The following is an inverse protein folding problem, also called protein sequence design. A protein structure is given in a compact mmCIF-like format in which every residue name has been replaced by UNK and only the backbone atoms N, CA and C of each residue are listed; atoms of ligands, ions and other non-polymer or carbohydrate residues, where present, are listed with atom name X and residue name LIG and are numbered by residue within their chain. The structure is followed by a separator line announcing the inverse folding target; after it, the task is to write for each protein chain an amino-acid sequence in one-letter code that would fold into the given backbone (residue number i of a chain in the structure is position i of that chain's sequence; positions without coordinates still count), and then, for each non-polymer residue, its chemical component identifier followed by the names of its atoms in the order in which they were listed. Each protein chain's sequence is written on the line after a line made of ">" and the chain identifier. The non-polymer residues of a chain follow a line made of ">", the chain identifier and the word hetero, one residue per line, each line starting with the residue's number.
data_IF_308163299525
#
_entry.id   IF_308163299525
#
_cell.length_a   1.000
_cell.length_b   1.000
_cell.length_c   1.000
_cell.angle_alpha   90.00
_cell.angle_beta   90.00
_cell.angle_gamma   90.00
#
_symmetry.space_group_name_H-M   'P 1'
#
loop_
_entity.id
_entity.type
_entity.pdbx_description
1 polymer ?
#
# COMPACT_ATOMS: atom_id res chain seq x y z
N UNK A 1 -47.10 8.76 43.95
CA UNK A 1 -45.16 8.69 44.62
C UNK A 1 -44.18 7.56 43.70
N UNK A 2 -44.42 8.26 42.78
CA UNK A 2 -43.24 7.66 41.59
C UNK A 2 -42.03 8.31 42.12
N UNK A 3 -41.43 7.71 43.08
CA UNK A 3 -39.82 7.45 42.88
C UNK A 3 -39.00 8.84 42.81
N UNK A 4 -39.18 9.86 43.58
CA UNK A 4 -38.15 10.58 43.65
C UNK A 4 -36.73 9.95 44.52
N UNK A 5 -36.71 8.43 44.92
CA UNK A 5 -36.03 8.04 44.77
C UNK A 5 -35.44 7.27 43.73
N UNK A 6 -35.58 7.14 43.04
CA UNK A 6 -35.45 6.17 41.43
C UNK A 6 -34.68 7.95 41.25
N UNK A 7 -35.60 8.91 40.99
CA UNK A 7 -34.69 9.97 40.14
C UNK A 7 -33.69 10.69 40.36
N UNK A 8 -33.05 10.14 42.23
CA UNK A 8 -32.44 10.70 42.98
C UNK A 8 -31.42 9.91 42.27
N UNK A 9 -31.37 8.74 42.31
CA UNK A 9 -30.38 7.40 41.61
C UNK A 9 -30.12 7.46 40.50
N UNK A 10 -31.20 8.03 39.70
CA UNK A 10 -31.08 8.30 38.12
C UNK A 10 -29.74 9.25 38.42
N UNK A 11 -30.03 10.65 38.78
CA UNK A 11 -29.17 11.92 38.43
C UNK A 11 -27.58 11.18 39.18
N UNK A 12 -27.28 10.42 40.22
CA UNK A 12 -26.43 10.08 40.69
C UNK A 12 -25.80 9.18 39.97
N UNK A 13 -26.50 8.35 39.08
CA UNK A 13 -25.67 7.45 38.37
C UNK A 13 -25.59 7.99 36.71
N UNK A 14 -26.41 9.02 36.24
CA UNK A 14 -26.67 9.50 34.68
C UNK A 14 -24.92 9.59 34.29
N UNK A 15 -24.33 11.05 35.31
CA UNK A 15 -22.38 11.38 35.15
C UNK A 15 -21.46 9.79 34.41
N UNK A 16 -22.21 8.66 35.29
CA UNK A 16 -21.76 7.53 34.88
C UNK A 16 -21.87 6.45 33.26
N UNK A 17 -23.20 6.66 33.02
CA UNK A 17 -23.59 6.77 31.68
C UNK A 17 -23.79 7.54 30.24
N UNK A 18 -23.75 9.01 30.92
CA UNK A 18 -22.93 10.15 29.84
C UNK A 18 -21.52 9.80 29.45
N UNK A 19 -20.88 9.69 30.74
CA UNK A 19 -19.82 9.19 29.80
C UNK A 19 -19.42 8.01 29.33
N UNK A 20 -19.83 6.86 29.46
CA UNK A 20 -20.04 5.94 28.36
C UNK A 20 -20.43 5.91 27.14
N UNK A 21 -21.74 6.86 27.05
CA UNK A 21 -21.81 7.26 25.77
C UNK A 21 -21.11 8.37 25.43
N UNK A 22 -20.73 9.04 25.52
CA UNK A 22 -19.51 9.87 25.41
C UNK A 22 -18.61 9.08 24.87
N UNK A 23 -18.32 8.26 25.48
CA UNK A 23 -16.98 7.51 25.07
C UNK A 23 -17.23 6.84 23.83
N UNK A 24 -17.92 5.68 23.50
CA UNK A 24 -18.61 5.14 22.31
C UNK A 24 -18.28 6.40 21.59
N UNK A 25 -19.50 7.25 21.51
CA UNK A 25 -19.34 8.22 20.27
C UNK A 25 -17.86 8.98 19.62
N UNK A 26 -17.50 9.03 20.53
CA UNK A 26 -15.81 9.58 20.21
C UNK A 26 -15.19 8.43 19.98
N UNK A 27 -14.79 7.53 20.86
CA UNK A 27 -14.46 6.33 19.73
C UNK A 27 -15.26 6.06 18.58
N UNK A 28 -16.03 5.75 18.17
CA UNK A 28 -16.67 5.71 16.99
C UNK A 28 -16.14 6.59 16.13
N UNK A 29 -16.76 7.64 16.04
CA UNK A 29 -15.82 9.14 15.45
C UNK A 29 -14.65 8.64 14.72
N UNK A 30 -13.58 7.95 15.98
CA UNK A 30 -12.20 7.86 15.61
C UNK A 30 -12.08 6.91 14.83
N UNK A 31 -12.96 5.99 14.99
CA UNK A 31 -13.13 4.81 13.82
C UNK A 31 -13.40 5.34 12.53
N UNK A 32 -14.41 5.73 12.41
CA UNK A 32 -15.28 6.06 11.02
C UNK A 32 -14.07 7.14 10.25
N UNK A 33 -13.46 7.89 11.19
CA UNK A 33 -12.62 8.97 10.73
C UNK A 33 -11.54 8.36 9.99
N UNK A 34 -10.97 7.08 10.30
CA UNK A 34 -9.82 6.09 10.05
C UNK A 34 -10.44 5.65 8.79
N UNK A 35 -11.85 4.93 8.83
CA UNK A 35 -12.41 4.18 7.55
C UNK A 35 -12.46 5.38 6.21
N UNK A 36 -12.86 6.43 6.46
CA UNK A 36 -12.93 7.19 5.57
C UNK A 36 -11.77 7.52 5.03
N UNK A 37 -10.63 8.37 6.00
CA UNK A 37 -9.03 8.43 5.46
C UNK A 37 -8.80 7.12 4.48
N UNK A 38 -8.75 6.11 4.68
CA UNK A 38 -8.50 4.57 4.36
C UNK A 38 -9.23 4.58 2.83
N UNK A 39 -10.74 4.93 2.50
CA UNK A 39 -11.22 5.22 1.30
C UNK A 39 -10.75 6.31 0.71
N UNK A 40 -10.78 7.76 0.82
CA UNK A 40 -9.68 8.56 0.43
C UNK A 40 -8.44 7.91 -0.25
N UNK A 41 -7.91 7.12 0.55
CA UNK A 41 -6.60 7.05 0.22
C UNK A 41 -6.60 5.74 -0.96
N UNK A 42 -7.57 5.12 -1.36
CA UNK A 42 -7.88 4.08 -2.13
C UNK A 42 -9.12 4.25 -3.29
N UNK A 43 -9.47 5.84 -3.19
CA UNK A 43 -10.07 6.63 -4.44
C UNK A 43 -9.02 7.40 -4.93
N UNK A 44 -8.29 7.80 -4.28
CA UNK A 44 -7.35 9.09 -4.95
C UNK A 44 -5.50 8.30 -5.31
N UNK A 45 -5.44 7.21 -4.88
CA UNK A 45 -4.03 6.28 -4.76
C UNK A 45 -3.89 4.59 -5.25
N UNK A 46 -3.20 4.44 -6.18
CA UNK A 46 -3.30 2.84 -6.23
C UNK A 46 -2.32 2.03 -5.41
N UNK A 47 -3.15 1.89 -3.81
CA UNK A 47 -2.69 1.17 -3.18
C UNK A 47 -2.30 -0.32 -3.71
N UNK A 48 -1.04 -0.97 -4.16
CA UNK A 48 -0.69 -1.98 -4.49
C UNK A 48 -0.46 -3.05 -2.78
N UNK A 49 -0.55 -2.55 -1.32
CA UNK A 49 -0.80 -3.22 -0.20
C UNK A 49 -1.42 -2.39 0.75
N UNK A 50 -2.82 -3.66 1.07
CA UNK A 50 -4.00 -3.02 1.62
C UNK A 50 -3.44 -2.63 3.18
N UNK A 51 -2.38 -3.70 3.73
CA UNK A 51 -1.82 -4.33 5.18
C UNK A 51 -1.19 -3.05 4.98
N UNK A 52 -0.18 -1.83 4.60
CA UNK A 52 0.57 -1.33 4.57
C UNK A 52 -0.20 0.08 4.85
N UNK A 53 -1.27 0.45 4.02
CA UNK A 53 -2.22 1.35 4.03
C UNK A 53 -3.11 1.77 5.44
N UNK A 54 -3.65 0.30 5.48
CA UNK A 54 -4.33 -0.01 7.25
C UNK A 54 -3.26 0.64 8.32
N UNK A 55 -2.06 0.11 8.31
CA UNK A 55 -0.82 0.41 8.89
C UNK A 55 -0.48 1.89 9.29
N UNK A 56 -0.91 2.87 8.08
CA UNK A 56 -0.06 4.06 8.34
C UNK A 56 -0.99 5.10 8.90
N UNK A 57 -2.39 4.16 9.87
CA UNK A 57 -3.55 5.56 10.11
C UNK A 57 -3.62 4.91 11.72
N UNK A 58 -3.45 5.40 12.45
CA UNK A 58 -3.57 4.98 13.86
C UNK A 58 -4.94 5.66 14.70
N UNK A 59 -5.57 4.93 15.30
CA UNK A 59 -6.37 5.45 16.51
C UNK A 59 -6.14 5.34 18.67
N UNK A 60 -5.95 6.09 18.85
CA UNK A 60 -5.95 5.94 20.31
C UNK A 60 -7.55 6.04 20.38
N UNK A 61 -8.29 4.84 20.79
CA UNK A 61 -9.39 4.85 21.43
C UNK A 61 -9.22 5.26 22.88
N UNK A 62 -10.18 6.11 22.90
CA UNK A 62 -10.58 6.31 24.92
C UNK A 62 -10.97 5.05 25.57
N UNK A 63 -10.09 4.60 26.65
CA UNK A 63 -10.22 3.55 27.35
C UNK A 63 -10.95 4.08 28.99
N UNK A 64 -11.06 3.08 29.22
CA UNK A 64 -11.72 3.29 30.95
C UNK A 64 -13.40 3.63 30.85
N UNK A 65 -13.69 4.75 32.11
CA UNK A 65 -14.64 5.31 32.22
C UNK A 65 -14.55 6.49 32.79
N UNK A 66 -13.18 7.76 31.71
CA UNK A 66 -12.77 8.93 32.53
C UNK A 66 -14.41 9.60 32.79
N UNK A 67 -13.69 11.10 33.77
CA UNK A 67 -14.71 12.69 33.65
C UNK A 67 -14.97 12.95 32.01
N UNK A 68 -16.42 12.87 32.42
CA UNK A 68 -16.90 13.44 31.09
C UNK A 68 -16.39 14.86 29.88
N UNK A 69 -15.59 15.65 30.77
CA UNK A 69 -14.60 16.60 30.42
C UNK A 69 -13.11 16.11 29.66
N UNK A 70 -12.56 14.98 30.01
CA UNK A 70 -11.62 14.50 29.28
C UNK A 70 -11.98 13.07 28.53
N UNK A 71 -12.85 12.91 28.19
CA UNK A 71 -13.16 11.92 27.05
C UNK A 71 -12.35 12.29 25.39
N UNK A 72 -11.96 11.67 25.46
CA UNK A 72 -11.16 12.02 23.79
C UNK A 72 -10.35 10.78 23.29
N UNK A 73 -10.37 10.24 21.85
CA UNK A 73 -10.32 9.47 21.27
C UNK A 73 -9.20 10.41 19.76
N UNK A 74 -8.34 9.94 19.46
CA UNK A 74 -7.56 10.37 18.97
C UNK A 74 -7.00 9.85 17.33
N UNK A 75 -7.07 10.05 16.28
CA UNK A 75 -6.63 9.47 15.04
C UNK A 75 -5.62 10.20 14.55
N UNK A 76 -4.80 9.76 14.05
CA UNK A 76 -3.48 10.31 13.41
C UNK A 76 -2.62 9.19 12.13
N UNK A 77 -1.62 9.74 11.72
CA UNK A 77 -0.57 9.04 10.53
C UNK A 77 0.06 8.96 11.56
N UNK A 78 0.78 7.74 11.52
CA UNK A 78 1.95 7.32 12.07
C UNK A 78 3.28 7.94 10.78
N UNK A 79 3.92 8.35 11.25
CA UNK A 79 5.28 9.05 10.73
C UNK A 79 6.14 7.55 10.61
N UNK A 80 6.34 7.03 9.03
CA UNK A 80 6.83 6.12 9.05
C UNK A 80 7.63 6.64 7.29
N UNK A 81 8.92 6.00 7.16
CA UNK A 81 9.71 6.77 6.14
C UNK A 81 8.85 6.77 4.74
N UNK A 82 9.13 7.47 3.99
CA UNK A 82 8.05 7.79 3.03
C UNK A 82 8.69 7.20 2.19
N UNK A 83 8.20 5.73 1.64
CA UNK A 83 8.88 5.10 0.20
C UNK A 83 8.50 5.97 -1.07
N UNK A 84 9.41 6.18 -1.87
CA UNK A 84 9.60 6.43 -3.19
C UNK A 84 8.48 7.02 -3.87
N UNK A 85 7.31 5.76 -3.93
CA UNK A 85 6.50 6.25 -4.35
C UNK A 85 4.87 7.28 -4.09
N UNK A 86 5.55 7.66 -2.64
CA UNK A 86 4.43 8.44 -1.58
C UNK A 86 5.44 9.62 -2.47
N UNK A 87 6.53 9.97 -2.04
CA UNK A 87 7.24 11.10 -2.13
C UNK A 87 7.06 11.26 -3.86
N UNK A 88 7.37 10.66 -4.53
CA UNK A 88 7.38 10.81 -5.97
C UNK A 88 5.50 11.56 -6.29
N UNK A 89 4.54 10.90 -5.58
CA UNK A 89 3.05 11.24 -5.59
C UNK A 89 2.57 12.98 -4.66
N UNK A 90 3.40 12.80 -3.76
CA UNK A 90 3.35 14.50 -3.12
C UNK A 90 4.05 15.24 -4.01
N UNK A 91 5.33 15.33 -4.02
CA UNK A 91 6.30 16.79 -4.79
C UNK A 91 6.20 16.42 -6.09
N UNK A 92 5.23 15.65 -7.05
CA UNK A 92 5.28 15.52 -8.28
C UNK A 92 7.23 15.15 -9.06
N UNK A 93 8.01 14.73 -8.09
CA UNK A 93 9.32 14.63 -8.94
C UNK A 93 9.32 12.83 -9.14
N UNK A 94 10.15 12.68 -9.81
CA UNK A 94 10.75 11.14 -10.62
C UNK A 94 11.57 10.88 -9.17
N UNK A 95 10.96 9.82 -8.79
CA UNK A 95 11.99 9.03 -7.25
C UNK A 95 13.36 8.46 -8.00
N UNK A 96 14.00 8.29 -6.73
CA UNK A 96 15.88 7.85 -7.57
C UNK A 96 15.66 6.38 -8.11
N UNK A 97 14.61 5.40 -8.22
CA UNK A 97 14.51 4.23 -8.54
C UNK A 97 15.21 4.51 -10.51
N UNK A 98 15.85 3.43 -10.40
CA UNK A 98 16.49 3.42 -11.97
C UNK A 98 15.78 2.44 -12.68
N UNK A 99 14.68 1.90 -11.79
CA UNK A 99 13.98 0.82 -13.07
C UNK A 99 12.24 0.96 -12.72
N UNK A 100 11.61 0.27 -13.56
CA UNK A 100 10.35 0.67 -13.72
C UNK A 100 9.79 -0.61 -13.78
N UNK A 101 8.77 -1.18 -13.23
CA UNK A 101 7.95 -2.63 -13.31
C UNK A 101 7.26 -2.71 -15.03
N UNK A 102 7.11 -3.56 -15.32
CA UNK A 102 6.00 -3.49 -16.90
C UNK A 102 4.71 -3.82 -16.30
N UNK A 103 3.71 -3.70 -16.86
CA UNK A 103 2.30 -4.79 -16.41
C UNK A 103 2.92 -6.32 -16.44
N UNK A 104 3.75 -6.71 -17.47
CA UNK A 104 4.16 -8.39 -17.26
C UNK A 104 4.45 -8.84 -15.68
N UNK A 105 5.58 -7.29 -15.41
CA UNK A 105 5.96 -8.15 -13.90
C UNK A 105 5.09 -7.80 -13.07
N UNK A 106 3.44 -7.39 -13.25
CA UNK A 106 2.78 -7.36 -12.32
C UNK A 106 1.20 -8.12 -13.05
N UNK A 107 1.78 -9.50 -13.61
CA UNK A 107 0.21 -10.29 -14.16
C UNK A 107 -0.79 -9.67 -14.88
N UNK A 108 -0.28 -8.08 -15.78
CA UNK A 108 -1.51 -7.68 -16.70
C UNK A 108 -2.46 -6.46 -15.54
N UNK A 109 -1.89 -6.33 -14.62
CA UNK A 109 -2.79 -5.46 -13.85
C UNK A 109 -1.75 -4.25 -12.76
N UNK A 110 -2.26 -3.12 -13.35
CA UNK A 110 -1.59 -1.97 -12.47
C UNK A 110 -1.65 -1.95 -11.02
N UNK A 111 -2.90 -2.27 -10.59
CA UNK A 111 -3.14 -2.57 -9.10
C UNK A 111 -2.11 -3.60 -8.45
N UNK A 112 -1.83 -4.74 -9.05
CA UNK A 112 -1.05 -5.86 -8.86
C UNK A 112 0.24 -5.63 -8.20
N UNK A 113 0.78 -5.56 -7.02
CA UNK A 113 2.00 -6.16 -6.94
C UNK A 113 3.06 -6.92 -8.31
N UNK A 114 4.64 -6.35 -7.59
CA UNK A 114 5.04 -7.53 -8.44
C UNK A 114 5.71 -8.24 -7.92
N UNK A 115 5.14 -9.41 -8.86
CA UNK A 115 5.22 -11.25 -8.81
C UNK A 115 6.56 -11.34 -7.95
N UNK A 116 6.64 -12.86 -7.20
CA UNK A 116 8.41 -13.07 -6.75
C UNK A 116 9.62 -12.97 -7.61
N UNK A 117 9.34 -13.57 -8.47
CA UNK A 117 10.02 -13.55 -9.60
C UNK A 117 10.45 -12.68 -10.53
N UNK A 118 9.79 -11.58 -10.43
CA UNK A 118 10.17 -10.46 -11.25
C UNK A 118 10.77 -9.18 -10.20
N UNK A 119 10.97 -9.58 -9.01
CA UNK A 119 11.45 -8.87 -7.73
C UNK A 119 12.83 -8.77 -8.20
N UNK A 120 13.56 -8.15 -8.08
CA UNK A 120 15.67 -8.02 -7.78
C UNK A 120 15.75 -7.70 -6.35
N UNK A 121 15.56 -9.23 -5.87
CA UNK A 121 16.34 -8.84 -3.88
C UNK A 121 17.26 -8.95 -4.35
N UNK A 122 17.97 -8.22 -3.57
CA UNK A 122 19.42 -7.80 -3.18
C UNK A 122 19.87 -9.37 -2.96
N UNK A 123 21.33 -9.98 -3.41
CA UNK A 123 21.60 -10.71 -3.09
C UNK A 123 21.47 -12.03 -4.27
N UNK A 124 20.13 -11.34 -4.96
CA UNK A 124 20.15 -12.86 -6.34
C UNK A 124 20.70 -12.52 -7.39
N UNK A 125 21.82 -13.49 -7.81
CA UNK A 125 22.08 -13.42 -8.65
C UNK A 125 21.19 -13.36 -9.93
N UNK A 126 21.23 -12.49 -10.81
CA UNK A 126 20.49 -13.03 -12.32
C UNK A 126 21.46 -12.72 -13.35
N UNK A 127 21.40 -14.02 -14.52
CA UNK A 127 22.16 -13.68 -15.72
C UNK A 127 22.11 -12.65 -15.86
N UNK A 128 23.70 -11.56 -16.45
CA UNK A 128 23.37 -10.35 -17.08
C UNK A 128 24.91 -10.46 -18.00
N UNK A 129 24.87 -10.62 -19.16
CA UNK A 129 25.26 -10.44 -20.78
C UNK A 129 26.73 -9.66 -20.07
N UNK A 130 26.47 -8.66 -19.29
CA UNK A 130 28.18 -7.54 -19.46
C UNK A 130 28.81 -7.51 -17.87
N UNK A 131 28.34 -8.74 -17.04
CA UNK A 131 28.81 -8.86 -16.26
C UNK A 131 30.16 -9.84 -15.99
N UNK A 132 31.42 -9.49 -15.97
CA UNK A 132 32.54 -10.74 -15.58
C UNK A 132 31.87 -11.53 -14.77
N UNK A 133 31.31 -12.32 -14.17
CA UNK A 133 30.66 -13.38 -13.43
C UNK A 133 31.75 -14.26 -13.99
N UNK A 134 32.24 -14.83 -12.32
CA UNK A 134 32.97 -16.18 -12.09
C UNK A 134 32.75 -17.50 -12.40
N UNK A 135 31.30 -17.35 -13.26
CA UNK A 135 31.19 -18.63 -13.46
C UNK A 135 31.10 -18.84 -15.26
N UNK A 136 32.09 -19.60 -15.39
CA UNK A 136 31.91 -20.47 -16.95
C UNK A 136 31.02 -19.88 -18.26
N UNK A 137 30.57 -18.38 -18.30
CA UNK A 137 29.58 -17.81 -19.32
C UNK A 137 30.82 -16.92 -19.75
N UNK A 138 31.93 -17.23 -20.78
CA UNK A 138 32.73 -16.37 -21.05
C UNK A 138 32.37 -16.24 -22.50
N UNK A 139 31.34 -15.42 -22.30
CA UNK A 139 30.93 -15.12 -23.91
C UNK A 139 32.11 -14.09 -24.46
N UNK A 140 33.59 -15.17 -24.89
CA UNK A 140 34.67 -14.55 -25.30
C UNK A 140 33.65 -13.22 -26.40
N UNK A 141 34.97 -12.69 -26.98
CA UNK A 141 34.62 -11.78 -28.30
C UNK A 141 34.16 -12.52 -29.54
N UNK A 142 32.92 -12.72 -29.43
CA UNK A 142 32.45 -13.24 -30.70
C UNK A 142 32.10 -12.63 -31.64
N UNK A 143 32.86 -11.74 -32.52
CA UNK A 143 32.57 -11.09 -33.70
C UNK A 143 30.93 -10.73 -34.62
N UNK A 144 30.72 -12.14 -34.54
CA UNK A 144 29.29 -12.43 -35.27
C UNK A 144 28.04 -12.08 -34.70
N UNK A 145 27.89 -12.04 -33.09
CA UNK A 145 26.84 -11.93 -32.28
C UNK A 145 27.19 -11.00 -30.92
N UNK A 146 26.46 -10.53 -30.05
CA UNK A 146 25.86 -9.68 -29.43
C UNK A 146 26.25 -10.45 -27.94
N UNK A 147 27.24 -10.13 -27.04
CA UNK A 147 26.89 -11.03 -25.97
C UNK A 147 25.47 -11.23 -25.43
N UNK A 148 25.14 -10.57 -25.04
CA UNK A 148 23.51 -10.56 -25.08
C UNK A 148 22.69 -11.83 -26.11
N UNK A 149 22.72 -11.87 -26.96
CA UNK A 149 22.24 -12.90 -27.69
C UNK A 149 23.07 -14.56 -27.70
N UNK A 150 24.17 -14.37 -27.35
CA UNK A 150 25.10 -15.40 -27.36
C UNK A 150 23.96 -16.29 -25.84
N UNK A 151 23.92 -14.94 -24.46
CA UNK A 151 23.57 -15.07 -23.63
C UNK A 151 22.20 -16.17 -23.47
N UNK A 152 21.11 -15.15 -24.66
CA UNK A 152 19.65 -15.62 -24.84
C UNK A 152 19.58 -17.04 -25.05
N UNK A 153 20.47 -17.61 -26.48
CA UNK A 153 20.39 -18.71 -27.20
C UNK A 153 21.33 -19.86 -25.90
N UNK A 154 21.82 -19.52 -25.09
CA UNK A 154 22.54 -20.76 -24.57
C UNK A 154 21.61 -20.83 -22.94
N UNK A 155 20.85 -19.33 -22.33
CA UNK A 155 19.94 -20.34 -21.64
C UNK A 155 18.89 -20.68 -21.97
N UNK A 156 18.20 -20.48 -23.22
CA UNK A 156 17.32 -21.12 -24.03
C UNK A 156 17.38 -22.83 -24.30
N UNK A 157 19.04 -22.89 -24.81
CA UNK A 157 18.87 -24.58 -24.87
C UNK A 157 19.22 -25.18 -23.17
N UNK A 158 19.29 -24.36 -22.33
CA UNK A 158 19.44 -25.47 -21.54
C UNK A 158 18.48 -25.27 -20.39
N UNK A 159 16.99 -24.74 -21.05
CA UNK A 159 16.17 -25.27 -20.05
C UNK A 159 15.71 -23.85 -19.29
N UNK A 160 16.74 -22.85 -19.08
CA UNK A 160 16.77 -21.77 -17.89
C UNK A 160 15.13 -21.16 -18.10
N UNK A 161 14.82 -20.91 -16.85
CA UNK A 161 13.26 -20.72 -16.79
C UNK A 161 12.93 -19.44 -15.69
N UNK A 162 14.38 -18.92 -15.33
CA UNK A 162 14.72 -17.56 -14.56
C UNK A 162 14.63 -16.39 -15.10
N UNK A 163 14.76 -15.26 -14.58
CA UNK A 163 15.01 -14.02 -15.42
C UNK A 163 16.09 -14.00 -15.59
N UNK A 164 17.05 -12.77 -16.78
CA UNK A 164 17.54 -12.77 -16.87
C UNK A 164 17.70 -10.92 -17.42
N UNK A 165 18.93 -10.05 -17.57
CA UNK A 165 19.27 -9.03 -17.61
C UNK A 165 19.63 -8.91 -19.13
N UNK A 166 19.13 -7.84 -19.97
CA UNK A 166 19.33 -7.39 -21.02
C UNK A 166 20.14 -5.98 -20.72
N UNK A 167 21.53 -5.76 -20.97
CA UNK A 167 21.51 -4.11 -21.00
C UNK A 167 22.20 -3.45 -22.44
N UNK A 168 22.27 -4.31 -23.44
CA UNK A 168 22.81 -3.42 -24.78
C UNK A 168 22.74 -4.83 -25.59
N UNK A 169 21.48 -4.32 -26.46
CA UNK A 169 21.23 -4.99 -27.63
C UNK A 169 20.18 -3.92 -28.45
N UNK A 170 20.66 -4.17 -29.57
CA UNK A 170 19.92 -3.34 -30.44
C UNK A 170 18.01 -3.23 -30.67
N UNK A 171 17.45 -4.42 -31.03
CA UNK A 171 16.20 -5.21 -30.47
C UNK A 171 15.52 -5.03 -29.05
N UNK A 172 16.62 -4.78 -27.74
CA UNK A 172 15.97 -5.57 -26.90
C UNK A 172 16.12 -4.07 -25.95
N UNK A 173 15.01 -3.24 -25.35
CA UNK A 173 15.07 -2.39 -23.94
C UNK A 173 16.37 -2.75 -23.25
N UNK A 174 16.97 -1.86 -22.26
CA UNK A 174 17.62 -2.06 -21.37
C UNK A 174 16.65 -2.83 -20.29
N UNK A 175 17.00 -4.18 -19.66
CA UNK A 175 15.77 -4.46 -18.66
C UNK A 175 15.90 -5.72 -18.07
N UNK A 176 15.18 -6.25 -17.42
CA UNK A 176 15.17 -7.73 -16.63
C UNK A 176 14.01 -8.08 -17.67
N UNK A 177 14.07 -9.84 -18.26
CA UNK A 177 13.39 -10.17 -19.20
C UNK A 177 13.10 -11.96 -18.59
N UNK A 178 12.16 -12.44 -19.27
CA UNK A 178 12.10 -14.09 -18.79
C UNK A 178 11.88 -14.35 -20.00
N UNK A 179 12.08 -15.61 -20.49
CA UNK A 179 11.19 -16.68 -21.45
C UNK A 179 9.77 -16.66 -20.85
N UNK A 180 8.68 -16.78 -22.02
CA UNK A 180 7.55 -17.38 -22.13
C UNK A 180 7.43 -18.05 -23.09
N UNK A 181 7.38 -19.33 -22.62
CA UNK A 181 7.31 -20.63 -23.56
C UNK A 181 7.46 -20.49 -24.79
N UNK A 182 6.71 -21.25 -25.50
CA UNK A 182 7.60 -21.27 -27.39
C UNK A 182 5.87 -21.26 -28.14
N UNK A 183 6.91 -20.68 -29.21
CA UNK A 183 5.36 -20.51 -30.15
C UNK A 183 6.24 -20.81 -31.53
N UNK A 184 6.03 -21.41 -32.29
CA UNK A 184 6.56 -21.84 -33.71
C UNK A 184 7.99 -22.40 -33.18
N UNK A 185 7.86 -23.55 -32.68
CA UNK A 185 9.49 -23.93 -32.41
C UNK A 185 10.22 -22.82 -30.97
N UNK A 186 10.22 -21.61 -31.28
CA UNK A 186 10.92 -20.61 -30.79
C UNK A 186 10.49 -20.27 -29.33
N UNK A 187 11.17 -20.11 -28.47
CA UNK A 187 11.24 -19.66 -26.82
C UNK A 187 11.07 -18.03 -27.13
N UNK A 188 9.94 -17.46 -26.44
CA UNK A 188 9.55 -16.12 -26.56
C UNK A 188 10.11 -15.54 -25.32
N UNK A 189 10.66 -14.10 -25.57
CA UNK A 189 11.32 -13.22 -23.61
C UNK A 189 10.16 -12.12 -23.87
N UNK A 190 9.91 -12.24 -22.46
CA UNK A 190 9.29 -11.00 -22.24
C UNK A 190 9.78 -10.10 -20.99
N UNK A 191 9.70 -9.00 -21.40
CA UNK A 191 10.28 -7.53 -20.65
C UNK A 191 9.43 -7.93 -18.79
N UNK A 192 10.37 -7.53 -18.14
CA UNK A 192 9.59 -7.77 -16.66
C UNK A 192 9.57 -6.21 -15.88
N UNK A 193 11.22 -5.64 -16.01
CA UNK A 193 11.11 -4.42 -16.08
C UNK A 193 12.12 -3.85 -16.50
N UNK A 194 11.73 -2.70 -17.08
CA UNK A 194 13.21 -1.63 -17.48
C UNK A 194 13.64 -1.08 -16.92
N UNK A 195 15.03 -0.55 -17.47
CA UNK A 195 15.87 0.03 -16.65
C UNK A 195 16.13 1.40 -17.38
N UNK A 196 14.82 2.46 -17.02
CA UNK A 196 15.35 3.69 -17.92
C UNK A 196 15.77 4.55 -16.88
N UNK A 197 16.63 5.78 -17.17
CA UNK A 197 17.03 7.21 -16.91
C UNK A 197 16.22 7.67 -16.49
N UNK A 198 15.12 7.55 -16.41
CA UNK A 198 13.92 9.08 -16.59
C UNK A 198 12.71 8.34 -16.51
N UNK A 199 12.24 8.97 -15.32
CA UNK A 199 10.80 8.13 -15.22
C UNK A 199 9.13 9.43 -15.31
N UNK A 200 8.52 9.64 -16.24
CA UNK A 200 7.51 10.38 -16.30
C UNK A 200 7.08 10.69 -15.06
N UNK A 201 6.77 12.16 -14.74
CA UNK A 201 6.90 13.06 -13.28
C UNK A 201 5.22 11.98 -13.23
N UNK A 202 5.44 11.74 -11.73
CA UNK A 202 4.26 11.32 -10.86
C UNK A 202 2.62 12.55 -11.10
N UNK A 203 1.82 12.14 -11.40
CA UNK A 203 0.49 13.38 -11.06
C UNK A 203 0.56 13.87 -9.33
N UNK A 204 0.59 15.00 -8.93
CA UNK A 204 0.89 15.63 -7.98
C UNK A 204 -0.87 15.46 -7.39
N UNK A 205 -1.10 14.49 -6.03
CA UNK A 205 -2.46 14.61 -5.80
C UNK A 205 -2.85 15.55 -4.50
N UNK A 206 -3.43 16.30 -4.42
CA UNK A 206 -3.16 17.59 -3.39
C UNK A 206 -4.22 17.25 -2.24
N UNK A 207 -3.55 16.78 -0.79
CA UNK A 207 -4.59 15.92 -0.22
C UNK A 207 -4.61 16.16 1.18
N UNK A 208 -5.63 16.02 1.72
CA UNK A 208 -6.71 16.11 2.89
C UNK A 208 -6.83 17.71 2.91
N UNK A 209 -8.00 18.16 2.18
CA UNK A 209 -8.52 19.31 2.98
C UNK A 209 -10.25 19.28 3.64
N UNK A 210 -10.54 18.12 3.08
CA UNK A 210 -12.01 17.76 3.68
C UNK A 210 -12.48 16.24 4.03
N UNK A 211 -12.10 15.79 5.41
CA UNK A 211 -12.18 14.51 5.90
C UNK A 211 -12.84 14.56 6.83
N UNK A 212 -12.87 15.54 7.63
CA UNK A 212 -13.34 15.47 9.06
C UNK A 212 -15.20 16.04 9.03
N UNK A 213 -14.81 16.98 7.64
CA UNK A 213 -16.58 17.14 7.86
C UNK A 213 -17.78 16.70 7.71
N UNK A 214 -16.98 15.65 7.02
CA UNK A 214 -18.33 14.53 6.58
C UNK A 214 -18.25 13.22 7.68
N UNK A 215 -17.49 13.38 8.38
CA UNK A 215 -17.43 12.89 9.80
C UNK A 215 -18.29 13.33 10.82
N UNK A 216 -18.71 14.57 10.72
CA UNK A 216 -19.51 14.92 11.82
C UNK A 216 -20.95 15.04 11.73
N UNK A 217 -21.19 15.27 10.04
CA UNK A 217 -22.45 14.99 9.69
C UNK A 217 -23.42 14.01 10.91
N UNK A 218 -23.27 12.68 11.35
CA UNK A 218 -24.00 11.98 11.75
C UNK A 218 -23.97 12.15 13.36
N UNK A 219 -23.38 13.22 14.01
CA UNK A 219 -23.20 13.30 15.42
C UNK A 219 -24.03 12.67 16.56
N UNK A 220 -25.55 13.71 16.29
CA UNK A 220 -26.85 12.99 16.36
C UNK A 220 -26.71 11.86 17.15
N UNK A 221 -27.26 11.08 15.53
CA UNK A 221 -27.24 9.73 15.56
C UNK A 221 -26.59 9.05 16.40
N UNK A 222 -25.35 9.21 16.14
CA UNK A 222 -24.02 8.46 17.23
C UNK A 222 -24.81 8.54 18.62
N UNK A 223 -24.76 9.51 18.40
CA UNK A 223 -24.78 9.94 20.05
C UNK A 223 -26.61 9.30 20.88
N UNK A 224 -27.52 9.26 20.01
CA UNK A 224 -28.95 8.75 20.47
C UNK A 224 -28.92 7.40 20.35
N UNK A 225 -27.76 6.88 19.83
CA UNK A 225 -27.74 4.99 19.62
C UNK A 225 -26.80 4.92 20.85
N UNK A 226 -25.23 5.65 21.17
CA UNK A 226 -24.61 5.55 22.16
C UNK A 226 -25.41 5.99 23.61
N UNK A 227 -26.02 6.77 23.65
CA UNK A 227 -27.21 7.08 24.78
C UNK A 227 -27.86 5.82 25.31
N UNK A 228 -28.57 5.18 24.05
CA UNK A 228 -29.32 3.81 24.07
C UNK A 228 -29.00 2.73 24.77
N UNK A 229 -27.39 2.68 24.28
CA UNK A 229 -26.73 1.46 24.79
C UNK A 229 -26.63 1.69 26.43
N UNK A 230 -25.99 2.60 26.74
CA UNK A 230 -25.52 2.81 27.75
C UNK A 230 -26.79 2.71 29.13
N UNK A 231 -27.98 3.04 28.91
CA UNK A 231 -29.20 2.79 29.63
C UNK A 231 -29.67 1.92 29.97
N UNK A 232 -29.89 1.48 31.63
CA UNK A 232 -30.52 0.12 31.87
C UNK A 232 -31.78 -0.07 30.65
N UNK A 233 -32.05 -1.25 30.33
CA UNK A 233 -33.01 -2.09 29.94
C UNK A 233 -34.85 -1.40 30.41
N UNK A 234 -35.07 -1.58 31.32
CA UNK A 234 -35.69 -0.94 32.14
C UNK A 234 -36.33 0.81 31.92
N UNK A 235 -34.95 1.47 31.43
CA UNK A 235 -35.46 2.99 31.06
C UNK A 235 -35.04 3.36 29.41
N UNK A 236 -35.34 2.09 29.07
CA UNK A 236 -35.33 2.60 27.17
C UNK A 236 -36.74 2.39 27.23
#
# INVERSE_FOLDING_TARGET
>A
MVDLWRLKKFFEQSPKHFSFAARNVVNELAFTSRRFGLQIIDQQMTVRNARFARSTLWVDPQRGNPPLRSVQASVGARRRPRHTGWVEQELGRAGTRKRQPTLAARMGSERRQIFAGARMKPGRQIPNPNQRTRSNWNFGDTPQFSRAQVMIMTLARQGYRGPFIIEDHPDFPRGMYRFKGKKGGRRRIRLLQMFTVRKPRPKRVRWLSGGTDRAMADGRELWGRAVNRALPKRLR
#
